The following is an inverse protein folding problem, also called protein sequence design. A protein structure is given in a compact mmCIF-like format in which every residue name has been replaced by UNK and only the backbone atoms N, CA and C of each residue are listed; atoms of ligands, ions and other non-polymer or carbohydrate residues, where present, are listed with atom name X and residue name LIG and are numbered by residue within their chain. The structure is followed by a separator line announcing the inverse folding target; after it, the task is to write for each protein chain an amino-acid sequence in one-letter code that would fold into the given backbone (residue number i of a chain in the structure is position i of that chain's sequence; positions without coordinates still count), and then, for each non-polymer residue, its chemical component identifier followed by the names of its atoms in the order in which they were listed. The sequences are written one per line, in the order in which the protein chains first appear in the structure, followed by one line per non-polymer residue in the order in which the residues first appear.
data_IF_723687155753
#
_entry.id   IF_723687155753
#
_cell.length_a   1.000
_cell.length_b   1.000
_cell.length_c   1.000
_cell.angle_alpha   90.00
_cell.angle_beta   90.00
_cell.angle_gamma   90.00
#
_symmetry.space_group_name_H-M   'P 1'
#
loop_
_entity.id
_entity.type
_entity.pdbx_description
1 polymer ?
#
# COMPACT_ATOMS: atom_id res chain seq x y z
N UNK A 1 11.47 -5.10 -16.25
CA UNK A 1 12.13 -5.14 -14.70
C UNK A 1 10.56 -6.03 -14.02
N UNK A 2 10.75 -7.10 -13.53
CA UNK A 2 9.99 -7.58 -12.74
C UNK A 2 9.21 -6.57 -11.50
N UNK A 3 7.75 -7.02 -11.26
CA UNK A 3 7.46 -6.81 -10.06
C UNK A 3 8.11 -7.00 -8.91
N UNK A 4 8.45 -6.28 -8.03
CA UNK A 4 8.59 -7.04 -6.35
C UNK A 4 7.20 -7.28 -5.24
N UNK A 5 7.10 -7.79 -5.22
CA UNK A 5 6.24 -8.34 -4.22
C UNK A 5 6.59 -8.58 -2.67
N UNK A 6 5.56 -8.27 -1.83
CA UNK A 6 6.21 -8.29 -0.10
C UNK A 6 5.19 -8.59 0.59
N UNK A 7 5.10 -9.93 1.18
CA UNK A 7 3.90 -10.03 2.23
C UNK A 7 4.26 -9.28 3.41
N UNK A 8 2.74 -8.45 3.53
CA UNK A 8 2.32 -7.38 4.86
C UNK A 8 1.30 -8.29 5.45
N UNK A 9 1.24 -7.31 7.13
CA UNK A 9 0.31 -7.58 7.99
C UNK A 9 -0.49 -6.40 8.02
N UNK A 10 -1.48 -5.46 7.65
CA UNK A 10 -2.07 -3.94 8.18
C UNK A 10 -2.83 -4.60 9.52
N UNK A 11 -2.90 -3.26 10.35
CA UNK A 11 -3.14 -3.84 11.68
C UNK A 11 -4.23 -2.13 11.54
N UNK A 12 -5.01 -2.18 12.69
CA UNK A 12 -6.08 -1.17 12.58
C UNK A 12 -6.78 -1.29 14.05
N UNK A 13 -5.88 -0.82 15.02
CA UNK A 13 -6.54 -1.15 16.94
C UNK A 13 -6.43 -2.25 17.31
N UNK A 14 -7.15 -3.42 17.29
CA UNK A 14 -6.84 -5.41 17.81
C UNK A 14 -7.23 -5.96 16.15
N UNK A 15 -7.44 -5.42 14.96
CA UNK A 15 -7.79 -6.09 14.28
C UNK A 15 -6.31 -5.97 12.67
N UNK A 16 -6.79 -6.96 12.43
CA UNK A 16 -5.61 -7.38 11.44
C UNK A 16 -5.68 -8.35 10.85
N UNK A 17 -5.26 -7.84 9.13
CA UNK A 17 -4.99 -8.83 8.22
C UNK A 17 -3.86 -8.82 7.31
N UNK A 18 -3.53 -9.94 6.92
CA UNK A 18 -2.59 -10.28 6.01
C UNK A 18 -2.78 -10.35 4.70
N UNK A 19 -2.11 -9.58 3.41
CA UNK A 19 -2.15 -9.56 2.19
C UNK A 19 -0.83 -9.45 1.62
N UNK A 20 -0.85 -9.55 0.22
CA UNK A 20 -0.04 -9.36 -0.64
C UNK A 20 0.30 -7.73 -1.11
N UNK A 21 1.62 -6.83 -0.89
CA UNK A 21 2.26 -5.72 -1.40
C UNK A 21 2.89 -5.51 -2.93
N UNK A 22 2.76 -4.86 -3.00
CA UNK A 22 3.73 -4.53 -4.75
C UNK A 22 4.44 -3.15 -4.25
N UNK A 23 6.04 -3.89 -4.14
CA UNK A 23 6.93 -2.26 -3.85
C UNK A 23 6.92 -1.64 -5.47
N UNK A 24 6.13 -0.21 -5.18
CA UNK A 24 6.02 0.72 -6.39
C UNK A 24 6.99 2.06 -5.91
N UNK A 25 8.42 2.15 -6.64
CA UNK A 25 9.26 3.32 -6.26
C UNK A 25 8.68 4.44 -7.08
N UNK A 26 7.59 4.06 -8.06
CA UNK A 26 7.25 5.00 -9.30
C UNK A 26 5.81 5.69 -8.28
N UNK A 27 5.17 5.23 -6.98
CA UNK A 27 4.24 5.77 -6.08
C UNK A 27 4.70 6.45 -5.34
N UNK A 28 4.18 7.92 -4.97
CA UNK A 28 5.04 8.47 -3.96
C UNK A 28 4.09 8.35 -2.89
N UNK A 29 3.02 8.17 -3.27
CA UNK A 29 1.63 7.27 -1.82
C UNK A 29 1.61 6.15 -1.38
N UNK A 30 1.74 5.48 -0.67
CA UNK A 30 1.18 4.08 -0.19
C UNK A 30 -0.45 3.99 -0.16
N UNK A 31 -0.92 2.94 -0.59
CA UNK A 31 -2.36 2.75 -1.28
C UNK A 31 -2.73 1.34 -0.26
N UNK A 32 -3.61 1.14 0.17
CA UNK A 32 -4.75 -0.10 0.00
C UNK A 32 -5.60 -0.28 -0.23
N UNK A 33 -6.67 -1.65 -0.75
CA UNK A 33 -8.22 -1.81 -1.33
C UNK A 33 -8.92 -1.35 -0.28
N UNK A 34 -10.30 -0.57 -0.37
CA UNK A 34 -11.23 -0.65 0.47
C UNK A 34 -11.47 -1.68 0.85
N UNK A 35 -11.23 -2.80 0.14
CA UNK A 35 -11.70 -4.22 1.07
C UNK A 35 -11.12 -4.92 2.17
N UNK A 36 -9.54 -4.50 2.03
CA UNK A 36 -8.33 -4.28 3.25
C UNK A 36 -8.63 -3.53 4.24
N UNK A 37 -9.11 -2.44 3.97
CA UNK A 37 -9.28 -1.16 5.08
C UNK A 37 -11.00 -1.79 5.83
N UNK A 38 -11.71 -2.12 5.12
CA UNK A 38 -12.68 -3.31 5.81
C UNK A 38 -12.51 -4.34 6.25
N UNK A 39 -11.34 -4.99 5.94
CA UNK A 39 -11.50 -5.87 6.95
C UNK A 39 -10.65 -5.90 8.26
N UNK A 40 -9.86 -5.10 8.36
CA UNK A 40 -9.15 -4.21 9.48
C UNK A 40 -10.32 -3.29 10.42
N UNK A 41 -11.06 -2.32 9.98
CA UNK A 41 -12.39 -2.09 10.24
C UNK A 41 -11.38 -0.52 10.68
N UNK A 42 -11.05 0.28 9.59
CA UNK A 42 -10.13 1.60 9.93
C UNK A 42 -10.95 2.45 9.52
N UNK A 43 -10.87 3.85 10.55
CA UNK A 43 -11.85 4.47 10.33
C UNK A 43 -11.13 5.47 8.82
N UNK A 44 -12.02 5.71 8.10
CA UNK A 44 -11.95 6.52 7.07
C UNK A 44 -12.06 7.71 7.10
N UNK A 45 -11.05 8.86 6.65
CA UNK A 45 -10.89 10.24 7.11
C UNK A 45 -10.42 10.81 5.93
N UNK A 46 -10.84 12.40 5.56
CA UNK A 46 -10.09 13.14 4.78
C UNK A 46 -10.48 13.04 3.03
N UNK A 47 -9.96 13.55 2.30
CA UNK A 47 -9.82 13.16 0.68
C UNK A 47 -8.23 12.82 0.38
N UNK A 48 -8.26 11.56 -0.33
CA UNK A 48 -7.34 11.46 -0.54
C UNK A 48 -7.20 11.35 -2.01
N UNK A 49 -6.25 11.81 -2.90
CA UNK A 49 -6.40 11.87 -4.61
C UNK A 49 -4.39 11.79 -4.75
N UNK A 50 -4.43 11.60 -5.77
CA UNK A 50 -3.35 10.86 -6.48
C UNK A 50 -3.12 10.85 -7.97
N UNK A 51 -1.81 11.34 -8.86
CA UNK A 51 -2.35 11.13 -10.43
C UNK A 51 -1.53 9.77 -10.78
N UNK A 52 -2.34 8.63 -11.29
CA UNK A 52 -1.69 7.73 -11.72
C UNK A 52 -0.74 7.97 -13.09
N UNK A 53 -0.08 6.91 -13.70
CA UNK A 53 1.14 7.08 -14.80
C UNK A 53 0.01 7.12 -16.26
N UNK A 54 -1.26 7.02 -15.53
CA UNK A 54 -1.92 6.76 -17.14
C UNK A 54 -2.72 8.71 -17.22
N UNK A 55 -2.38 9.37 -16.50
CA UNK A 55 -2.79 10.61 -16.08
C UNK A 55 -4.15 10.45 -15.39
N UNK A 56 -4.73 9.19 -15.34
CA UNK A 56 -6.03 9.38 -14.65
C UNK A 56 -6.05 9.68 -12.89
N UNK A 57 -6.91 10.50 -12.27
CA UNK A 57 -6.79 10.83 -10.99
C UNK A 57 -7.86 9.95 -10.03
N UNK A 58 -6.84 9.38 -9.30
CA UNK A 58 -7.04 8.50 -8.25
C UNK A 58 -7.77 9.20 -7.35
N UNK A 59 -8.81 8.67 -6.90
CA UNK A 59 -9.75 9.32 -5.52
C UNK A 59 -10.07 8.27 -4.67
N UNK A 60 -9.61 8.85 -3.33
CA UNK A 60 -9.98 7.87 -2.39
C UNK A 60 -10.37 8.46 -0.85
N UNK A 61 -9.99 7.81 0.18
CA UNK A 61 -9.59 8.28 1.87
C UNK A 61 -8.15 8.33 2.36
N UNK A 62 -8.26 8.91 3.32
CA UNK A 62 -7.33 8.45 4.38
C UNK A 62 -7.54 7.43 5.09
N UNK A 63 -6.49 6.65 6.11
CA UNK A 63 -6.75 5.60 7.14
C UNK A 63 -5.57 5.19 7.71
N UNK A 64 -5.68 5.37 9.18
CA UNK A 64 -4.20 5.63 9.89
C UNK A 64 -4.15 4.15 10.19
N UNK A 65 -3.37 3.76 9.59
CA UNK A 65 -2.83 2.28 9.76
C UNK A 65 -1.63 1.76 10.41
N UNK A 66 -1.05 0.67 11.00
CA UNK A 66 -0.10 -0.13 11.16
C UNK A 66 0.69 -0.73 10.15
N UNK A 67 1.14 -1.26 9.33
CA UNK A 67 1.78 -1.99 8.24
C UNK A 67 2.90 -2.38 8.92
N UNK A 68 3.31 -3.80 8.93
CA UNK A 68 4.07 -4.36 9.06
C UNK A 68 4.56 -5.63 7.69
N UNK A 69 5.78 -5.45 7.57
CA UNK A 69 6.29 -6.32 5.91
C UNK A 69 7.51 -7.31 7.35
N UNK A 70 6.72 -8.34 6.49
CA UNK A 70 6.42 -10.08 7.33
C UNK A 70 8.19 -10.81 6.92
N UNK A 71 8.98 -9.93 6.27
CA UNK A 71 10.44 -11.09 5.75
C UNK A 71 11.35 -10.07 6.48
N UNK A 72 11.45 -8.31 6.62
CA UNK A 72 12.49 -7.84 7.44
C UNK A 72 11.70 -7.24 8.90
N UNK A 73 10.70 -7.41 9.24
CA UNK A 73 9.62 -7.37 10.51
C UNK A 73 9.68 -6.00 10.36
N UNK A 74 9.86 -5.38 9.65
CA UNK A 74 9.75 -3.57 9.89
C UNK A 74 8.12 -3.10 9.97
N UNK A 75 8.44 -2.26 10.83
CA UNK A 75 7.02 -1.81 11.35
C UNK A 75 6.27 -0.47 11.37
N UNK A 76 5.39 0.40 10.66
CA UNK A 76 4.99 1.95 11.19
C UNK A 76 4.10 1.77 10.81
N UNK A 77 3.20 3.06 11.83
CA UNK A 77 2.49 3.67 11.59
C UNK A 77 2.31 5.04 10.60
N UNK A 78 1.38 4.64 9.67
CA UNK A 78 0.96 5.77 8.52
C UNK A 78 -0.38 5.76 7.95
N UNK A 79 -0.62 7.20 7.59
CA UNK A 79 -1.58 7.33 6.32
C UNK A 79 -1.25 6.52 5.49
N UNK A 80 -2.25 6.37 4.98
CA UNK A 80 -2.53 5.20 3.74
C UNK A 80 -3.36 5.68 2.58
N UNK A 81 -3.33 6.00 1.53
CA UNK A 81 -4.35 5.92 1.06
C UNK A 81 -5.50 4.67 0.64
N UNK A 82 -6.99 5.13 0.78
CA UNK A 82 -7.52 3.90 0.32
C UNK A 82 -8.51 4.10 -1.07
N UNK A 83 -8.61 3.10 -1.78
CA UNK A 83 -9.16 3.15 -3.23
C UNK A 83 -8.80 1.73 -3.23
N UNK A 84 -10.04 1.01 -4.66
CA UNK A 84 -9.92 -0.14 -4.71
C UNK A 84 -9.82 0.55 -6.12
N UNK A 85 -9.76 1.24 -7.09
CA UNK A 85 -9.08 1.74 -8.51
C UNK A 85 -7.98 1.14 -8.88
N UNK A 86 -6.70 1.21 -8.17
CA UNK A 86 -5.26 0.55 -8.77
C UNK A 86 -5.55 -0.84 -8.49
N UNK A 87 -6.71 -1.40 -8.10
CA UNK A 87 -6.40 -3.17 -7.78
C UNK A 87 -7.54 -3.75 -8.55
N UNK A 88 -8.47 -3.01 -9.54
CA UNK A 88 -9.37 -3.12 -10.30
C UNK A 88 -8.79 -3.00 -12.10
N UNK A 89 -7.86 -2.62 -12.10
CA UNK A 89 -7.47 -2.24 -13.40
C UNK A 89 -6.92 -3.29 -14.19
N UNK A 90 -6.26 -3.74 -15.15
CA UNK A 90 -5.54 -4.01 -15.70
C UNK A 90 -3.97 -4.01 -15.73
N UNK A 91 -3.96 -2.96 -14.51
CA UNK A 91 -2.31 -2.56 -13.91
C UNK A 91 -1.87 -3.27 -13.05
N UNK A 92 -2.91 -3.89 -12.40
CA UNK A 92 -2.68 -4.84 -11.46
C UNK A 92 -3.40 -5.98 -11.88
N UNK A 93 -2.90 -6.79 -12.81
CA UNK A 93 -3.58 -7.95 -13.04
C UNK A 93 -3.33 -9.89 -12.43
N UNK A 94 -2.86 -9.49 -10.84
CA UNK A 94 -2.39 -10.33 -9.87
C UNK A 94 -3.46 -10.45 -8.71
N UNK A 95 -4.34 -11.58 -8.77
CA UNK A 95 -4.66 -11.75 -7.59
C UNK A 95 -4.50 -11.93 -6.35
N UNK A 96 -5.15 -11.18 -5.56
CA UNK A 96 -4.68 -11.25 -4.04
C UNK A 96 -3.73 -9.79 -3.92
N UNK A 97 -3.23 -8.89 -5.05
CA UNK A 97 -2.94 -7.87 -4.36
C UNK A 97 -3.44 -6.56 -4.02
N UNK A 98 -3.61 -6.42 -2.36
CA UNK A 98 -4.43 -5.18 -2.01
C UNK A 98 -3.73 -4.20 -1.62
N UNK A 99 -1.98 -3.92 -1.36
CA UNK A 99 -1.34 -2.90 -1.01
C UNK A 99 -0.17 -2.25 -2.28
N UNK A 100 0.05 -1.22 -2.07
CA UNK A 100 1.11 -0.45 -3.02
C UNK A 100 2.20 0.11 -2.22
N UNK A 101 2.96 -0.30 -1.75
CA UNK A 101 3.85 0.42 -1.01
C UNK A 101 4.56 1.27 -1.85
N UNK A 102 4.39 2.59 -1.60
CA UNK A 102 4.94 4.11 -1.99
C UNK A 102 6.48 4.43 -1.55
N UNK A 103 7.04 5.23 -2.29
CA UNK A 103 8.18 5.83 -1.61
C UNK A 103 7.90 6.64 -0.22
N UNK A 104 7.10 6.98 0.30
CA UNK A 104 6.76 7.24 2.02
C UNK A 104 7.18 6.24 3.08
N UNK A 105 6.42 5.08 2.31
CA UNK A 105 6.66 3.80 3.29
C UNK A 105 8.49 3.18 3.19
N UNK A 106 8.54 3.29 1.99
CA UNK A 106 10.47 2.61 1.55
C UNK A 106 11.18 3.91 1.85
N UNK A 107 11.32 5.19 2.11
CA UNK A 107 12.02 6.28 3.07
C UNK A 107 11.74 6.10 4.27
N UNK A 108 10.72 5.68 4.90
CA UNK A 108 10.47 5.82 6.32
C UNK A 108 10.98 4.12 7.09
N UNK A 109 10.72 3.12 5.95
CA UNK A 109 11.83 2.00 6.42
C UNK A 109 13.18 1.92 6.20
N UNK A 110 13.86 2.79 5.50
CA UNK A 110 14.89 2.94 5.26
C UNK A 110 15.39 1.66 4.21
N UNK A 111 14.30 1.33 2.96
CA UNK A 111 14.53 0.38 2.41
C UNK A 111 15.19 0.53 1.40
N UNK A 112 16.65 -0.16 1.45
CA UNK A 112 17.88 0.48 0.16
C UNK A 112 17.06 -0.24 -0.98
N UNK A 113 17.37 0.47 -2.03
CA UNK A 113 18.07 0.06 -3.40
C UNK A 113 18.99 -0.21 -4.23
N UNK A 114 19.34 -1.78 -4.04
CA UNK A 114 20.81 -2.43 -3.73
C UNK A 114 20.14 -2.92 -5.54
N UNK A 115 21.57 -2.46 -6.14
CA UNK A 115 21.59 -2.14 -7.98
C UNK A 115 22.73 -3.72 -7.99
N UNK A 116 23.68 -3.90 -7.17
CA UNK A 116 24.51 -4.89 -7.25
C UNK A 116 25.55 -4.95 -8.15
N UNK A 117 26.10 -3.34 -7.86
CA UNK A 117 27.13 -2.89 -8.43
C UNK A 117 28.67 -2.95 -7.25
#
# INVERSE_FOLDING_TARGET
MGRIYRPVEIECGNRKATTVAIIDTGADETVISERLAGKVNSDLYGVFKAICASDTMLEGKYADVTIRELWSRVEIVMAVGVSDKPFGTDDIDDEGVEAILGVDFLQETEMPLDFGY
#
